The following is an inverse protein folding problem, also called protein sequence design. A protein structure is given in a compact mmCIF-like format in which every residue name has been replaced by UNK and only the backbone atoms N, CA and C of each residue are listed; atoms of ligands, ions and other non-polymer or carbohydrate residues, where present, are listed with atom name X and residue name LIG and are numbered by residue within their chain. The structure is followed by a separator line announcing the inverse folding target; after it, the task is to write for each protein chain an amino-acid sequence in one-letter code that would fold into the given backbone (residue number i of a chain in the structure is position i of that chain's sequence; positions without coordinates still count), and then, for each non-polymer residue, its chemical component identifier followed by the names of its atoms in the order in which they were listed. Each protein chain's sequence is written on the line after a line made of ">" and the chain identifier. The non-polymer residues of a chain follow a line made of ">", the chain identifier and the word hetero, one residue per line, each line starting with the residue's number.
data_IF_857738157430
#
_entry.id   IF_857738157430
#
_cell.length_a   1.000
_cell.length_b   1.000
_cell.length_c   1.000
_cell.angle_alpha   90.00
_cell.angle_beta   90.00
_cell.angle_gamma   90.00
#
_symmetry.space_group_name_H-M   'P 1'
#
loop_
_entity.id
_entity.type
_entity.pdbx_description
1 polymer ?
#
# COMPACT_ATOMS: atom_id res chain seq x y z
N UNK A 1 -10.92 21.64 -26.87
CA UNK A 1 -10.68 20.79 -25.59
C UNK A 1 -11.49 21.69 -24.15
N UNK A 2 -12.18 21.31 -23.78
CA UNK A 2 -12.54 22.04 -22.60
C UNK A 2 -11.65 21.51 -21.20
N UNK A 3 -10.80 21.85 -20.85
CA UNK A 3 -9.85 21.90 -19.82
C UNK A 3 -10.84 22.27 -18.44
N UNK A 4 -11.57 22.47 -18.19
CA UNK A 4 -12.38 22.06 -16.43
C UNK A 4 -11.52 21.64 -15.36
N UNK A 5 -10.54 22.07 -15.17
CA UNK A 5 -10.11 21.19 -13.84
C UNK A 5 -10.61 20.99 -12.59
N UNK A 6 -11.16 20.38 -12.66
CA UNK A 6 -12.34 20.46 -11.06
C UNK A 6 -11.43 20.01 -10.09
N UNK A 7 -11.04 21.29 -9.28
CA UNK A 7 -10.32 21.35 -8.22
C UNK A 7 -10.56 20.68 -7.23
N UNK A 8 -11.78 20.33 -7.20
CA UNK A 8 -12.65 19.68 -5.64
C UNK A 8 -12.38 18.50 -6.19
N UNK A 9 -12.40 17.28 -7.12
CA UNK A 9 -12.41 15.81 -8.10
C UNK A 9 -10.80 15.86 -7.50
N UNK A 10 -9.90 16.51 -7.53
CA UNK A 10 -8.24 16.00 -8.35
C UNK A 10 -8.12 16.62 -6.45
N UNK A 11 -8.73 17.15 -5.54
CA UNK A 11 -8.45 17.34 -4.10
C UNK A 11 -9.06 16.03 -3.52
N UNK A 12 -9.92 15.47 -3.93
CA UNK A 12 -10.56 14.24 -2.99
C UNK A 12 -9.65 12.93 -3.39
N UNK A 13 -9.34 13.01 -4.72
CA UNK A 13 -8.67 12.24 -4.95
C UNK A 13 -7.29 11.93 -4.20
N UNK A 14 -6.87 13.00 -4.50
CA UNK A 14 -5.24 13.58 -3.79
C UNK A 14 -5.65 12.86 -2.09
N UNK A 15 -6.74 13.00 -1.68
CA UNK A 15 -7.54 13.30 0.04
C UNK A 15 -7.58 11.36 -0.11
N UNK A 16 -8.18 10.75 -0.89
CA UNK A 16 -7.92 9.38 -0.88
C UNK A 16 -6.86 8.80 -0.85
N UNK A 17 -6.00 9.10 -1.67
CA UNK A 17 -4.80 8.22 -1.81
C UNK A 17 -3.82 8.62 -0.68
N UNK A 18 -3.82 9.38 0.11
CA UNK A 18 -3.22 9.74 1.67
C UNK A 18 -3.73 8.82 2.62
N UNK A 19 -4.75 8.92 2.24
CA UNK A 19 -5.36 7.94 3.32
C UNK A 19 -5.06 6.58 3.20
N UNK A 20 -4.69 5.93 2.14
CA UNK A 20 -4.42 4.84 1.37
C UNK A 20 -3.18 4.78 1.84
N UNK A 21 -2.20 5.40 2.25
CA UNK A 21 -0.58 5.43 2.01
C UNK A 21 0.11 5.63 0.86
N UNK A 22 -0.78 6.53 -0.19
CA UNK A 22 0.21 6.34 -1.34
C UNK A 22 0.06 7.82 -1.32
N UNK A 23 1.38 8.33 -1.74
CA UNK A 23 2.23 9.66 -2.35
C UNK A 23 1.28 9.83 -3.78
N UNK A 24 0.54 11.28 -3.59
CA UNK A 24 0.01 11.54 -5.09
C UNK A 24 0.83 11.72 -6.57
N UNK A 25 2.05 12.28 -6.23
CA UNK A 25 3.20 12.44 -7.02
C UNK A 25 3.66 11.28 -7.68
N UNK A 26 3.60 10.23 -7.37
CA UNK A 26 3.61 8.81 -7.54
C UNK A 26 2.97 8.24 -8.12
N UNK A 27 1.58 8.09 -8.01
CA UNK A 27 0.58 7.46 -8.44
C UNK A 27 0.79 7.44 -9.81
N UNK A 28 0.31 8.54 -10.60
CA UNK A 28 0.53 8.31 -11.58
C UNK A 28 1.74 7.31 -13.09
N UNK A 29 2.45 7.61 -11.83
CA UNK A 29 4.26 6.68 -12.77
C UNK A 29 4.43 5.43 -11.89
N UNK A 30 3.52 4.89 -11.14
CA UNK A 30 3.90 3.78 -10.64
C UNK A 30 3.69 2.81 -10.82
N UNK A 31 4.09 1.22 -11.41
CA UNK A 31 3.17 0.29 -11.85
C UNK A 31 2.24 -0.54 -10.62
N UNK A 32 1.28 -0.45 -10.93
CA UNK A 32 -0.16 -0.79 -10.08
C UNK A 32 -0.26 -1.88 -9.55
N UNK A 33 0.57 -2.90 -9.65
CA UNK A 33 0.96 -4.11 -8.45
C UNK A 33 1.63 -3.24 -7.00
N UNK A 34 2.75 -2.35 -7.55
CA UNK A 34 3.15 -1.63 -6.27
C UNK A 34 2.62 -0.73 -5.48
N UNK A 35 1.37 0.02 -6.21
CA UNK A 35 0.61 0.35 -5.38
C UNK A 35 0.05 -0.27 -4.68
N UNK A 36 -0.70 -1.31 -5.44
CA UNK A 36 -1.18 -2.02 -4.29
C UNK A 36 -1.02 -2.87 -2.67
N UNK A 37 0.33 -3.11 -2.93
CA UNK A 37 1.65 -3.44 -2.17
C UNK A 37 1.65 -2.56 -1.32
N UNK A 38 2.10 -0.76 -1.86
CA UNK A 38 1.90 -0.08 -0.62
C UNK A 38 1.06 0.05 -0.02
N UNK A 39 -0.34 0.34 -0.46
CA UNK A 39 -1.65 0.26 0.06
C UNK A 39 -2.24 -0.63 1.27
N UNK A 40 -2.00 -2.21 0.57
CA UNK A 40 -1.57 -3.20 1.76
C UNK A 40 -0.68 -3.18 2.83
N UNK A 41 0.51 -2.73 2.80
CA UNK A 41 1.56 -2.24 3.57
C UNK A 41 0.78 -1.48 4.98
N UNK A 42 0.50 -0.51 4.45
CA UNK A 42 0.11 0.83 5.01
C UNK A 42 -1.01 0.08 5.87
N UNK A 43 -2.18 -0.63 5.35
CA UNK A 43 -3.42 -0.91 6.43
C UNK A 43 -2.93 -1.92 7.16
N UNK A 44 -1.36 -3.13 6.86
CA UNK A 44 -1.48 -4.17 7.61
C UNK A 44 -0.33 -3.47 8.66
N UNK A 45 -0.29 -2.17 8.42
CA UNK A 45 1.21 -1.29 9.61
C UNK A 45 0.07 -1.11 10.36
N UNK A 46 -1.34 -0.08 10.23
CA UNK A 46 -2.37 1.01 10.90
C UNK A 46 -3.05 -0.15 11.56
N UNK A 47 -3.82 -0.96 11.04
CA UNK A 47 -4.97 -2.04 11.25
C UNK A 47 -4.64 -3.36 11.71
N UNK A 48 -3.64 -3.96 11.72
CA UNK A 48 -3.37 -5.26 11.54
C UNK A 48 -2.10 -5.49 12.39
N UNK A 49 -1.58 -4.43 13.28
CA UNK A 49 -0.26 -4.45 13.27
C UNK A 49 -0.20 -5.64 14.31
N UNK A 50 -1.07 -5.91 15.39
CA UNK A 50 -1.14 -6.97 16.11
C UNK A 50 -1.08 -8.10 15.93
N UNK A 51 -1.44 -8.62 15.00
CA UNK A 51 -1.21 -9.80 13.85
C UNK A 51 -0.18 -10.18 13.30
N UNK A 52 1.32 -9.29 12.99
CA UNK A 52 2.28 -9.22 12.24
C UNK A 52 3.38 -9.83 13.24
N UNK A 53 4.23 -10.45 12.74
CA UNK A 53 5.51 -10.81 13.25
C UNK A 53 6.83 -9.51 13.19
N UNK A 54 7.56 -9.25 14.28
CA UNK A 54 8.75 -8.28 13.99
C UNK A 54 9.03 -8.27 12.60
N UNK A 55 9.61 -9.59 11.88
CA UNK A 55 10.08 -9.58 10.91
C UNK A 55 9.31 -9.27 9.99
N UNK A 56 7.77 -9.28 10.15
CA UNK A 56 7.15 -8.93 8.54
C UNK A 56 6.79 -7.28 8.96
N UNK A 57 6.81 -7.11 9.89
CA UNK A 57 6.91 -4.86 10.26
C UNK A 57 7.89 -4.51 9.42
N UNK A 58 9.56 -4.98 9.34
CA UNK A 58 10.31 -5.10 9.12
C UNK A 58 10.40 -5.00 7.48
N UNK A 59 9.90 -6.10 7.04
CA UNK A 59 9.62 -6.35 5.46
C UNK A 59 8.19 -5.13 5.10
N UNK A 60 7.80 -5.10 5.97
CA UNK A 60 6.23 -3.68 5.41
C UNK A 60 7.15 -2.40 5.15
N UNK A 61 7.68 -2.05 6.73
CA UNK A 61 8.24 -0.98 6.77
C UNK A 61 9.31 -0.49 5.87
N UNK A 62 10.08 -1.51 5.43
CA UNK A 62 11.13 -1.56 4.00
C UNK A 62 10.55 -0.89 2.87
N UNK A 63 9.55 -1.98 2.56
CA UNK A 63 8.56 -1.76 1.28
C UNK A 63 8.49 0.34 1.33
N UNK A 64 7.63 0.49 2.59
CA UNK A 64 7.37 1.56 2.44
C UNK A 64 8.26 2.72 2.10
N UNK A 65 9.44 2.23 3.29
CA UNK A 65 10.61 3.07 2.63
C UNK A 65 11.14 3.38 1.19
N UNK A 66 11.19 2.35 0.38
CA UNK A 66 11.83 2.02 -0.93
C UNK A 66 10.59 2.99 -2.34
N UNK A 67 9.33 2.66 -1.40
CA UNK A 67 8.14 3.44 -2.20
C UNK A 67 8.13 5.04 -2.31
N UNK A 68 8.48 5.09 -0.88
CA UNK A 68 8.50 6.49 -0.68
C UNK A 68 9.95 7.83 -1.08
N UNK A 69 10.97 6.83 -1.65
CA UNK A 69 11.69 7.57 -2.16
C UNK A 69 12.04 7.16 -3.53
N UNK A 70 11.88 8.38 -4.19
CA UNK A 70 12.04 8.65 -6.13
C UNK A 70 12.76 7.36 -6.35
N UNK A 71 13.86 7.60 -6.22
CA UNK A 71 15.20 6.80 -6.34
C UNK A 71 15.19 5.36 -6.65
N UNK A 72 14.69 5.06 -5.22
CA UNK A 72 14.33 3.77 -5.06
C UNK A 72 12.83 3.23 -5.64
N UNK A 73 11.97 3.78 -5.89
CA UNK A 73 10.24 3.40 -5.72
C UNK A 73 11.12 3.37 -7.82
N UNK A 74 12.10 3.84 -8.46
CA UNK A 74 11.91 3.82 -9.95
C UNK A 74 12.55 2.02 -9.97
N UNK A 75 13.30 2.00 -9.08
CA UNK A 75 14.14 0.61 -9.75
C UNK A 75 13.50 -0.39 -9.01
N UNK A 76 12.07 -0.17 -8.87
CA UNK A 76 10.94 -1.79 -8.12
C UNK A 76 10.49 -1.95 -9.66
N UNK A 77 10.81 -3.35 -9.40
CA UNK A 77 10.06 -4.33 -10.85
C UNK A 77 8.72 -4.68 -9.91
N UNK A 78 7.78 -4.84 -10.64
CA UNK A 78 6.49 -5.85 -10.06
C UNK A 78 6.67 -6.68 -9.18
N UNK A 79 7.72 -7.41 -8.99
CA UNK A 79 7.73 -8.91 -8.44
C UNK A 79 8.32 -8.48 -6.98
N UNK A 80 8.61 -7.25 -6.71
CA UNK A 80 8.72 -6.99 -5.47
C UNK A 80 7.37 -6.89 -4.12
N UNK A 81 6.61 -6.55 -4.70
CA UNK A 81 5.50 -7.05 -4.27
C UNK A 81 4.65 -7.66 -3.80
N UNK A 82 5.39 -9.08 -4.33
CA UNK A 82 4.64 -10.13 -4.11
C UNK A 82 4.68 -10.61 -2.58
N UNK A 83 6.27 -10.14 -1.77
CA UNK A 83 6.20 -10.23 -0.49
C UNK A 83 5.20 -9.93 0.56
N UNK A 84 4.93 -8.60 0.37
CA UNK A 84 4.04 -7.46 0.66
C UNK A 84 2.36 -8.58 0.69
N UNK A 85 2.20 -8.90 -0.49
CA UNK A 85 0.58 -9.47 -0.84
C UNK A 85 0.92 -10.92 -0.11
N UNK A 86 1.82 -11.71 -0.07
CA UNK A 86 2.19 -12.94 0.42
C UNK A 86 1.62 -12.74 2.11
N UNK A 87 2.31 -11.75 2.47
CA UNK A 87 1.55 -11.36 4.35
C UNK A 87 0.46 -11.03 4.22
N UNK A 88 -0.03 -10.60 3.34
CA UNK A 88 -1.68 -9.69 3.45
C UNK A 88 -2.24 -11.35 3.33
N UNK A 89 -2.24 -11.89 2.92
CA UNK A 89 -2.80 -13.44 2.20
C UNK A 89 -2.48 -14.30 3.89
N UNK A 90 -1.64 -14.27 4.40
CA UNK A 90 -1.49 -14.99 5.74
C UNK A 90 -2.49 -14.00 6.58
N UNK A 91 -2.09 -13.02 7.16
CA UNK A 91 -2.82 -11.82 7.89
C UNK A 91 -4.31 -12.31 7.31
N UNK A 92 -5.20 -12.46 6.48
CA UNK A 92 -6.48 -12.24 5.81
C UNK A 92 -7.31 -14.24 6.37
N UNK A 93 -6.07 -14.76 6.47
CA UNK A 93 -6.24 -16.18 7.00
C UNK A 93 -6.67 -16.33 8.13
N UNK A 94 -5.35 -15.75 8.82
CA UNK A 94 -5.62 -15.71 10.43
C UNK A 94 -7.18 -14.82 10.97
N UNK A 95 -7.40 -13.75 10.15
CA UNK A 95 -8.43 -12.96 10.64
C UNK A 95 -9.91 -14.00 10.39
N UNK A 96 -9.77 -14.40 9.25
CA UNK A 96 -10.65 -15.51 8.69
C UNK A 96 -11.28 -16.62 9.63
N UNK A 97 -9.98 -17.45 10.49
CA UNK A 97 -9.86 -17.65 11.37
C UNK A 97 -10.60 -17.58 12.52
N UNK A 98 -10.09 -16.41 13.46
CA UNK A 98 -10.87 -15.57 13.95
C UNK A 98 -12.44 -15.25 14.29
N UNK A 99 -12.45 -14.90 13.02
CA UNK A 99 -13.92 -14.46 12.82
C UNK A 99 -15.05 -15.61 12.61
N UNK A 100 -14.73 -16.77 11.99
CA UNK A 100 -15.24 -18.08 12.03
C UNK A 100 -15.54 -18.26 12.77
N UNK A 101 -15.49 -17.93 14.03
CA UNK A 101 -16.21 -18.48 15.42
C UNK A 101 -17.53 -18.72 15.43
N UNK A 102 -18.20 -19.08 14.39
CA UNK A 102 -19.24 -20.22 14.69
C UNK A 102 -19.47 -21.23 13.99
#
# INVERSE_FOLDING_TARGET
>A
MNTYKNFKDDALTADWLRDNGIAVNSFGTTHVKLLQAQQTAHNLLTQNQNLLTSNQIKTLKAFQNKMSNKKSRSKLKPEHAYPILNINTKINRQLFKLNKKI
#
